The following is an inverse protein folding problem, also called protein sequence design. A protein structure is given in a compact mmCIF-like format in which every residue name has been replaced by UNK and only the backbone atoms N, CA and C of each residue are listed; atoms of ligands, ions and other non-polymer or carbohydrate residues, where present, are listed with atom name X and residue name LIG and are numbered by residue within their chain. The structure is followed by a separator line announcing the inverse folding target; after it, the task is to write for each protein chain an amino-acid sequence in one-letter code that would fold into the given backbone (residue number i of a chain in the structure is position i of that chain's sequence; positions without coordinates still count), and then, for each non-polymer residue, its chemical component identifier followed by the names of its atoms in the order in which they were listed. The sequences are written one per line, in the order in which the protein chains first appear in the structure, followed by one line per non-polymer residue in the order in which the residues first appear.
data_IF_419057927054
#
_entry.id   IF_419057927054
#
_cell.length_a   1.000
_cell.length_b   1.000
_cell.length_c   1.000
_cell.angle_alpha   90.00
_cell.angle_beta   90.00
_cell.angle_gamma   90.00
#
_symmetry.space_group_name_H-M   'P 1'
#
loop_
_entity.id
_entity.type
_entity.pdbx_description
1 polymer ?
#
# COMPACT_ATOMS: atom_id res chain seq x y z
N UNK A 1 3.42 0.31 2.74
CA UNK A 1 2.14 0.67 3.43
C UNK A 1 1.64 -0.29 3.86
N UNK A 2 0.99 -1.15 2.61
CA UNK A 2 1.08 -2.24 3.01
C UNK A 2 1.13 -3.03 3.98
N UNK A 3 2.15 -3.52 3.94
CA UNK A 3 3.20 -4.14 5.02
C UNK A 3 3.30 -3.73 6.79
N UNK A 4 3.47 -2.17 6.71
CA UNK A 4 3.32 -1.82 8.13
C UNK A 4 1.56 -1.72 8.51
N UNK A 5 0.83 -1.69 7.45
CA UNK A 5 -0.74 -1.87 7.88
C UNK A 5 -0.68 -3.33 8.64
N UNK A 6 -0.31 -4.45 8.27
CA UNK A 6 -0.70 -5.65 8.43
C UNK A 6 0.23 -6.25 9.68
N UNK A 7 1.36 -5.31 9.87
CA UNK A 7 2.42 -6.04 11.24
C UNK A 7 1.74 -6.17 11.90
N UNK A 8 1.00 -5.10 12.67
CA UNK A 8 0.26 -5.63 14.12
C UNK A 8 -0.76 -6.79 13.86
N UNK A 9 -0.79 -7.34 12.63
CA UNK A 9 -1.92 -8.75 12.78
C UNK A 9 -0.99 -9.61 12.53
N UNK A 10 0.63 -9.68 12.14
CA UNK A 10 1.10 -10.35 11.72
C UNK A 10 1.83 -11.12 12.99
N UNK A 11 2.06 -9.82 13.69
CA UNK A 11 3.01 -10.13 15.03
C UNK A 11 1.63 -10.39 16.03
N UNK A 12 0.42 -10.90 15.85
CA UNK A 12 -0.37 -10.76 16.73
C UNK A 12 -1.04 -10.26 17.91
N UNK A 13 -0.74 -9.12 17.60
CA UNK A 13 -0.94 -8.09 18.27
C UNK A 13 -2.58 -7.19 18.03
N UNK A 14 -2.90 -7.66 16.93
CA UNK A 14 -4.37 -7.33 16.63
C UNK A 14 -5.11 -8.79 15.75
N UNK A 15 -6.18 -8.82 15.87
CA UNK A 15 -7.02 -9.54 15.20
C UNK A 15 -7.03 -9.27 13.53
N UNK A 16 -7.42 -7.97 13.36
CA UNK A 16 -7.94 -7.18 12.01
C UNK A 16 -7.42 -5.94 12.39
N UNK A 17 -6.98 -5.15 10.58
CA UNK A 17 -6.38 -4.19 10.64
C UNK A 17 -6.89 -3.01 10.76
N UNK A 18 -8.38 -3.30 11.54
CA UNK A 18 -9.72 -1.96 11.90
C UNK A 18 -8.93 -1.95 13.19
N UNK A 19 -8.38 -2.77 14.20
CA UNK A 19 -7.86 -3.03 15.61
C UNK A 19 -6.82 -2.73 15.47
N UNK A 20 -5.98 -3.06 14.57
CA UNK A 20 -4.58 -2.65 14.70
C UNK A 20 -3.72 -1.42 15.42
N UNK A 21 -3.87 -0.88 16.19
CA UNK A 21 -3.55 0.33 17.08
C UNK A 21 -2.19 0.64 16.60
N UNK A 22 -2.47 1.96 16.21
CA UNK A 22 -0.69 2.88 16.15
C UNK A 22 -0.90 2.99 13.85
N UNK A 23 -1.43 2.04 13.22
CA UNK A 23 -1.21 1.83 11.82
C UNK A 23 -1.89 3.20 11.07
N UNK A 24 -1.86 3.06 10.19
CA UNK A 24 -2.00 4.21 8.76
C UNK A 24 -3.43 3.98 8.65
N UNK A 25 -3.71 2.64 8.43
CA UNK A 25 -5.03 2.33 8.01
C UNK A 25 -6.01 2.17 8.80
N UNK A 26 -6.00 2.18 10.30
CA UNK A 26 -6.74 2.02 11.35
C UNK A 26 -7.53 4.18 11.26
N UNK A 27 -6.22 4.79 11.39
CA UNK A 27 -6.46 6.06 11.57
C UNK A 27 -6.99 6.61 10.07
N UNK A 28 -6.82 5.51 8.83
CA UNK A 28 -7.56 6.16 7.62
C UNK A 28 -9.13 5.60 8.21
N UNK A 29 -9.61 4.22 8.45
CA UNK A 29 -10.96 3.75 8.89
C UNK A 29 -11.94 4.87 9.98
N UNK A 30 -10.63 5.13 10.56
CA UNK A 30 -11.43 6.33 12.02
C UNK A 30 -12.20 7.56 11.60
N UNK A 31 -11.06 7.89 10.19
CA UNK A 31 -11.48 9.09 9.84
C UNK A 31 -12.67 9.03 9.09
N UNK A 32 -12.95 7.65 8.51
CA UNK A 32 -14.27 7.90 7.65
C UNK A 32 -15.62 7.35 8.22
N UNK A 33 -15.23 7.27 9.79
CA UNK A 33 -16.19 6.41 10.96
C UNK A 33 -16.51 8.21 11.42
N UNK A 34 -15.71 8.99 11.51
CA UNK A 34 -15.89 10.51 12.49
C UNK A 34 -16.59 10.98 11.33
N UNK A 35 -17.97 11.98 11.75
CA UNK A 35 -18.30 13.09 11.09
C UNK A 35 -17.56 14.02 11.02
N UNK A 36 -17.22 14.93 9.91
CA UNK A 36 -16.32 15.88 9.58
C UNK A 36 -16.46 16.84 10.51
N UNK A 37 -15.59 17.25 12.01
CA UNK A 37 -15.57 18.03 12.63
C UNK A 37 -14.38 18.80 12.22
N UNK A 38 -14.53 20.07 12.20
CA UNK A 38 -13.95 21.19 11.77
C UNK A 38 -12.84 21.57 12.87
N UNK A 39 -11.58 20.87 12.58
CA UNK A 39 -10.54 20.62 13.47
C UNK A 39 -9.48 22.14 13.44
N UNK A 40 -9.89 22.36 15.07
CA UNK A 40 -9.04 23.36 15.86
C UNK A 40 -7.64 23.01 15.79
N UNK A 41 -6.76 23.49 15.27
CA UNK A 41 -5.52 24.08 15.31
C UNK A 41 -4.55 22.78 16.28
N UNK A 42 -3.80 22.24 15.05
CA UNK A 42 -2.33 21.56 15.24
C UNK A 42 -2.37 20.75 14.00
N UNK A 43 -1.28 21.63 13.34
CA UNK A 43 -0.89 20.41 11.43
C UNK A 43 -0.83 19.26 12.04
N UNK A 44 -1.71 18.43 11.96
CA UNK A 44 -1.48 16.85 11.99
C UNK A 44 -0.33 16.41 10.78
N UNK A 45 0.27 15.14 10.81
CA UNK A 45 1.20 14.86 9.70
C UNK A 45 -0.60 14.12 9.27
N UNK A 46 -0.69 14.77 8.24
CA UNK A 46 -1.13 14.10 6.93
C UNK A 46 -0.73 13.26 6.17
N UNK A 47 -1.82 11.98 6.47
CA UNK A 47 -1.45 11.39 5.63
C UNK A 47 -1.31 11.30 4.25
N UNK A 48 -1.05 10.76 3.38
CA UNK A 48 -1.16 10.98 1.83
C UNK A 48 -2.58 10.46 1.19
N UNK A 49 -3.25 11.34 0.83
CA UNK A 49 -4.71 10.90 0.04
C UNK A 49 -4.88 10.13 -0.69
N UNK A 50 -5.41 9.09 -1.49
CA UNK A 50 -5.77 8.30 -2.48
C UNK A 50 -6.11 8.74 -3.52
N UNK A 51 -6.02 8.56 -4.80
CA UNK A 51 -6.67 9.19 -5.74
C UNK A 51 -8.15 9.00 -5.95
N UNK A 52 -8.89 10.01 -6.33
CA UNK A 52 -10.42 9.75 -6.62
C UNK A 52 -11.06 9.03 -7.60
N UNK A 53 -12.08 8.30 -7.77
CA UNK A 53 -12.63 7.61 -8.98
C UNK A 53 -12.61 8.61 -9.68
N UNK A 54 -11.95 8.51 -11.17
CA UNK A 54 -11.98 10.15 -11.85
C UNK A 54 -13.66 9.77 -12.53
N UNK A 55 -14.17 11.16 -12.92
CA UNK A 55 -15.17 11.12 -13.53
C UNK A 55 -15.40 10.47 -14.80
N UNK A 56 -14.27 10.28 -15.81
CA UNK A 56 -14.32 9.29 -16.60
C UNK A 56 -13.58 8.12 -16.78
N UNK A 57 -13.20 7.00 -17.54
CA UNK A 57 -12.90 6.16 -16.83
C UNK A 57 -11.16 5.43 -16.98
N UNK A 58 -10.79 6.48 -16.72
CA UNK A 58 -8.92 6.77 -16.94
C UNK A 58 -8.45 6.68 -15.50
N UNK A 59 -8.32 5.60 -15.24
CA UNK A 59 -7.26 5.66 -13.89
C UNK A 59 -5.96 6.48 -14.10
N UNK A 60 -4.95 6.52 -12.96
CA UNK A 60 -4.10 6.83 -13.18
C UNK A 60 -2.44 5.67 -14.09
N UNK A 61 -2.21 5.75 -14.93
CA UNK A 61 -1.66 4.57 -15.26
C UNK A 61 -0.07 4.69 -14.50
N UNK A 62 0.50 3.27 -14.89
CA UNK A 62 1.94 3.11 -14.37
C UNK A 62 3.04 4.47 -14.37
N UNK A 63 3.00 5.16 -14.94
CA UNK A 63 3.34 6.42 -15.73
C UNK A 63 2.85 7.30 -15.51
N UNK A 64 1.67 7.47 -14.52
CA UNK A 64 1.28 8.47 -13.90
C UNK A 64 1.77 8.36 -12.32
N UNK A 65 2.10 7.20 -12.32
CA UNK A 65 2.60 7.48 -10.27
C UNK A 65 4.09 7.52 -10.13
N UNK A 66 5.28 7.44 -11.27
CA UNK A 66 6.28 8.14 -11.54
C UNK A 66 6.53 9.63 -11.11
N UNK A 67 5.99 10.01 -11.69
CA UNK A 67 5.73 11.43 -10.85
C UNK A 67 4.62 11.91 -9.78
N UNK A 68 4.49 11.03 -9.38
CA UNK A 68 3.20 11.16 -8.55
C UNK A 68 3.95 11.53 -6.75
N UNK A 69 4.07 10.69 -6.34
CA UNK A 69 4.65 10.66 -5.20
C UNK A 69 4.80 11.43 -4.39
N UNK A 70 6.07 12.04 -4.76
CA UNK A 70 6.25 13.14 -4.19
C UNK A 70 6.41 14.70 -4.58
N UNK A 71 5.66 14.87 -5.63
CA UNK A 71 4.98 15.98 -6.02
C UNK A 71 3.55 16.28 -6.01
N UNK A 72 2.62 15.53 -5.82
CA UNK A 72 1.40 15.32 -5.31
C UNK A 72 0.69 15.28 -4.11
N UNK A 73 1.68 14.64 -3.49
CA UNK A 73 1.29 14.37 -1.98
C UNK A 73 -0.04 13.08 -2.47
N UNK A 74 -0.46 12.07 -3.20
CA UNK A 74 -1.36 11.23 -3.85
C UNK A 74 -0.62 10.01 -4.08
N UNK A 75 -1.83 9.32 -3.37
CA UNK A 75 -1.34 7.54 -3.61
C UNK A 75 -2.19 7.04 -5.00
N UNK A 76 -1.71 6.74 -6.24
CA UNK A 76 -2.06 6.58 -7.47
C UNK A 76 -3.02 5.53 -7.76
N UNK A 77 -3.77 5.30 -6.94
CA UNK A 77 -4.78 4.24 -6.81
C UNK A 77 -6.09 4.31 -6.11
N UNK A 78 -7.02 3.86 -5.76
CA UNK A 78 -7.86 4.03 -4.91
C UNK A 78 -8.05 3.51 -3.87
N UNK A 79 -8.77 4.37 -2.78
CA UNK A 79 -8.83 3.14 -1.73
C UNK A 79 -9.60 2.44 -0.97
N UNK A 80 -10.48 1.58 -2.46
CA UNK A 80 -11.14 0.42 -2.20
C UNK A 80 -10.22 -0.58 -2.82
N UNK A 81 -9.61 -0.41 -3.29
CA UNK A 81 -8.33 -1.13 -3.88
C UNK A 81 -7.10 -1.53 -3.34
N UNK A 82 -6.65 -0.91 -2.33
CA UNK A 82 -6.30 -0.72 -1.37
C UNK A 82 -6.35 -1.77 -0.15
N UNK A 83 -8.08 -1.25 0.27
CA UNK A 83 -8.65 -2.28 0.92
C UNK A 83 -8.31 -3.74 0.32
N UNK A 84 -9.03 -3.95 -0.41
CA UNK A 84 -8.78 -5.58 -1.50
C UNK A 84 -7.66 -5.63 -1.28
N UNK A 85 -6.60 -5.08 -1.33
CA UNK A 85 -5.52 -5.47 -1.45
C UNK A 85 -4.71 -5.98 -0.16
N UNK A 86 -5.31 -5.58 0.94
CA UNK A 86 -4.79 -5.37 2.42
C UNK A 86 -5.52 -6.58 2.85
N UNK A 87 -6.89 -7.01 2.26
CA UNK A 87 -7.62 -7.88 2.89
C UNK A 87 -7.24 -9.24 2.05
N UNK A 88 -6.56 -9.64 0.81
CA UNK A 88 -6.75 -10.70 0.07
C UNK A 88 -5.32 -11.05 0.82
N UNK A 89 -4.17 -9.87 0.95
CA UNK A 89 -3.05 -10.26 1.43
C UNK A 89 -3.10 -10.60 2.58
N UNK A 90 -3.48 -10.30 3.47
CA UNK A 90 -3.76 -10.76 5.19
C UNK A 90 -4.17 -11.75 5.27
N UNK A 91 -5.33 -12.87 4.12
CA UNK A 91 -5.78 -14.12 4.15
C UNK A 91 -4.88 -14.97 3.69
N UNK A 92 -3.96 -14.40 2.55
CA UNK A 92 -2.27 -15.25 2.08
C UNK A 92 -1.76 -16.00 3.35
N UNK A 93 -1.23 -14.48 3.98
CA UNK A 93 0.15 -15.03 4.76
C UNK A 93 -0.59 -15.24 6.07
N UNK A 94 -1.74 -15.58 6.89
CA UNK A 94 -2.41 -16.03 8.06
C UNK A 94 -3.22 -17.36 7.53
N UNK A 95 -2.51 -18.12 7.22
CA UNK A 95 -3.09 -19.78 6.64
C UNK A 95 -4.06 -20.10 8.02
N UNK A 96 -3.79 -19.98 9.10
CA UNK A 96 -4.36 -20.19 10.24
C UNK A 96 -6.07 -19.14 10.73
N UNK A 97 -6.36 -17.96 9.76
CA UNK A 97 -7.76 -17.25 9.53
C UNK A 97 -8.31 -18.68 8.60
N UNK A 98 -9.77 -19.14 9.22
CA UNK A 98 -10.20 -19.83 8.56
C UNK A 98 -11.08 -19.34 7.60
N UNK A 99 -10.40 -19.29 6.12
CA UNK A 99 -10.71 -18.70 4.94
C UNK A 99 -10.29 -18.97 3.92
N UNK A 100 -11.36 -19.69 2.36
CA UNK A 100 -10.33 -19.69 1.53
C UNK A 100 -9.93 -18.42 1.06
N UNK A 101 -8.23 -18.29 0.35
CA UNK A 101 -8.08 -17.45 -0.24
C UNK A 101 -8.83 -17.10 -1.16
N UNK A 102 -9.29 -15.76 -1.19
CA UNK A 102 -10.30 -15.21 -1.92
C UNK A 102 -9.98 -15.67 -3.40
N UNK A 103 -10.80 -16.51 -3.72
CA UNK A 103 -10.44 -17.36 -5.00
C UNK A 103 -10.00 -16.36 -6.30
N UNK A 104 -10.32 -14.84 -6.31
CA UNK A 104 -9.70 -13.94 -7.14
C UNK A 104 -8.68 -13.01 -6.77
N UNK A 105 -7.76 -12.81 -7.30
CA UNK A 105 -6.93 -11.94 -6.89
C UNK A 105 -7.47 -10.42 -7.39
N UNK A 106 -6.70 -9.68 -6.17
CA UNK A 106 -7.25 -8.42 -6.29
C UNK A 106 -7.28 -7.86 -7.40
N UNK A 107 -8.13 -6.71 -7.87
CA UNK A 107 -7.94 -6.50 -9.45
C UNK A 107 -6.83 -5.20 -9.80
N UNK A 108 -6.36 -4.42 -8.47
CA UNK A 108 -5.18 -3.64 -8.35
C UNK A 108 -3.86 -4.43 -9.47
N UNK A 109 -3.57 -5.46 -8.79
CA UNK A 109 -2.48 -6.46 -8.84
C UNK A 109 -2.40 -6.50 -10.74
N UNK A 110 -3.48 -7.06 -11.29
CA UNK A 110 -3.74 -7.34 -12.70
C UNK A 110 -3.72 -5.63 -13.30
N UNK A 111 -4.06 -4.58 -12.99
CA UNK A 111 -4.23 -3.03 -13.39
C UNK A 111 -2.91 -2.97 -13.43
N UNK A 112 -2.56 -3.42 -12.42
CA UNK A 112 -0.76 -2.63 -11.87
C UNK A 112 0.26 -3.71 -12.94
N UNK A 113 -0.30 -4.56 -13.59
CA UNK A 113 0.38 -6.03 -14.10
C UNK A 113 1.65 -6.69 -13.26
N UNK A 114 1.55 -6.52 -11.90
CA UNK A 114 1.98 -7.10 -10.91
C UNK A 114 1.55 -8.60 -10.82
N UNK A 115 2.60 -9.85 -11.00
CA UNK A 115 2.54 -11.04 -10.76
C UNK A 115 1.59 -11.21 -9.62
N UNK A 116 0.79 -12.01 -8.83
CA UNK A 116 0.36 -12.11 -7.60
C UNK A 116 1.13 -13.32 -7.17
N UNK A 117 1.55 -14.59 -7.94
CA UNK A 117 2.42 -15.45 -6.91
C UNK A 117 4.00 -14.86 -6.65
N UNK A 118 4.30 -14.16 -7.22
CA UNK A 118 5.90 -13.30 -6.92
C UNK A 118 5.43 -12.28 -6.09
N UNK A 119 4.35 -11.82 -5.95
CA UNK A 119 4.15 -10.35 -4.94
C UNK A 119 4.22 -11.26 -3.90
N UNK A 120 3.22 -12.05 -3.43
CA UNK A 120 2.66 -13.06 -2.19
C UNK A 120 4.33 -13.57 -2.19
N UNK A 121 5.09 -14.25 -2.98
CA UNK A 121 6.29 -14.59 -2.75
C UNK A 121 7.68 -13.86 -1.82
N UNK A 122 7.37 -12.49 -2.62
CA UNK A 122 8.27 -11.63 -1.88
C UNK A 122 8.25 -10.67 -0.94
N UNK A 123 6.35 -10.35 -0.55
CA UNK A 123 6.42 -9.43 0.50
C UNK A 123 6.19 -9.96 2.10
N UNK A 124 6.43 -11.11 2.30
CA UNK A 124 6.70 -11.62 3.86
C UNK A 124 8.45 -11.21 3.91
N UNK A 125 9.41 -11.38 2.64
CA UNK A 125 10.81 -11.08 2.85
C UNK A 125 11.34 -9.42 2.22
N UNK A 126 10.44 -8.46 1.97
CA UNK A 126 10.45 -7.20 1.51
C UNK A 126 11.23 -6.33 1.96
N UNK A 127 11.34 -6.32 3.17
CA UNK A 127 12.57 -5.45 4.14
C UNK A 127 13.53 -6.47 4.23
N UNK A 128 13.68 -7.48 4.18
CA UNK A 128 14.97 -8.45 4.03
C UNK A 128 16.19 -8.52 3.04
N UNK A 129 14.93 -8.91 1.99
CA UNK A 129 15.39 -9.11 0.37
C UNK A 129 15.90 -7.89 -0.06
N UNK A 130 15.19 -6.50 0.02
CA UNK A 130 15.36 -5.21 -0.50
C UNK A 130 15.40 -4.24 0.38
N UNK A 131 17.02 -3.36 0.81
CA UNK A 131 17.23 -2.81 1.69
C UNK A 131 17.49 -1.27 1.12
N UNK A 132 17.38 -1.04 -0.61
CA UNK A 132 17.76 0.26 -0.51
C UNK A 132 16.77 0.65 -1.67
N UNK A 133 16.09 -0.03 -2.51
CA UNK A 133 15.29 0.33 -3.60
C UNK A 133 14.31 -0.77 -3.86
N UNK A 134 12.90 -0.38 -3.79
CA UNK A 134 12.27 -1.63 -4.79
C UNK A 134 11.76 -1.02 -6.21
N UNK A 135 11.87 -1.34 -7.23
CA UNK A 135 11.00 -0.74 -8.77
C UNK A 135 11.26 -1.83 -9.61
N UNK A 136 10.94 -1.22 -10.90
CA UNK A 136 11.06 -1.71 -12.28
C UNK A 136 13.21 -1.58 -12.51
N UNK A 137 13.55 -2.30 -12.95
CA UNK A 137 14.76 -2.29 -13.56
C UNK A 137 15.11 -1.10 -14.12
N UNK A 138 14.73 -0.65 -15.10
CA UNK A 138 14.30 0.63 -15.53
C UNK A 138 14.43 1.87 -14.98
N UNK A 139 13.65 1.84 -13.69
CA UNK A 139 13.81 3.02 -12.60
C UNK A 139 14.79 2.95 -11.35
N UNK A 140 15.69 1.73 -11.63
CA UNK A 140 16.82 1.62 -10.54
C UNK A 140 17.68 2.37 -10.84
N UNK A 141 18.64 2.43 -12.12
CA UNK A 141 19.31 3.12 -12.35
C UNK A 141 19.32 4.40 -12.13
N UNK A 142 18.22 5.15 -12.50
CA UNK A 142 18.13 6.69 -12.18
C UNK A 142 17.57 6.67 -10.90
N UNK A 143 17.45 6.08 -10.04
CA UNK A 143 17.28 6.38 -8.55
C UNK A 143 18.70 5.72 -8.08
N UNK A 144 19.63 4.93 -8.25
CA UNK A 144 21.03 4.82 -7.64
C UNK A 144 21.44 6.43 -8.07
N UNK A 145 21.69 6.54 -9.37
CA UNK A 145 22.14 7.97 -9.92
C UNK A 145 21.72 8.99 -9.10
N UNK A 146 20.14 9.21 -8.49
CA UNK A 146 19.84 10.72 -7.45
C UNK A 146 20.42 9.86 -6.17
N UNK A 147 20.70 8.69 -6.07
CA UNK A 147 21.45 8.50 -4.43
C UNK A 147 22.74 8.70 -4.49
N UNK A 148 23.19 8.94 -5.41
CA UNK A 148 24.83 8.85 -5.84
C UNK A 148 25.83 7.61 -5.24
N UNK A 149 24.88 6.78 -5.98
CA UNK A 149 25.17 5.46 -5.73
C UNK A 149 25.29 4.14 -6.67
N UNK A 150 26.66 4.01 -6.98
CA UNK A 150 27.16 2.89 -7.81
C UNK A 150 26.29 1.31 -7.83
N UNK A 151 25.63 0.80 -6.87
CA UNK A 151 25.29 -0.19 -6.40
C UNK A 151 23.96 -0.08 -5.75
N UNK A 152 22.73 -0.45 -5.73
CA UNK A 152 21.56 -0.28 -5.05
C UNK A 152 21.16 -1.64 -4.95
N UNK A 153 20.59 -2.43 -3.42
CA UNK A 153 20.25 -3.34 -3.26
C UNK A 153 18.74 -3.59 -2.87
#
# INVERSE_FOLDING_TARGET
MTYVDLNPVRAGMAELPETSDFTAIQQRIQSLNKPAKKAKDKKPIRLANFCKPPKKNHLPTADSLDQGQRSTGVIPFYWRDYLELIDWMGRAILPNKSGAIALASPKILKRLEINCDEWLENMPRIETDFHHCIGRCDSIKPCAEKLDQWWVK
#
